data_IF_594420528747
#
_entry.id   IF_594420528747
#
_cell.length_a   1.000
_cell.length_b   1.000
_cell.length_c   1.000
_cell.angle_alpha   90.00
_cell.angle_beta   90.00
_cell.angle_gamma   90.00
#
_symmetry.space_group_name_H-M   'P 1'
#
loop_
_entity.id
_entity.type
_entity.pdbx_description
1 polymer ?
#
# COMPACT_ATOMS: atom_id res chain seq x y z
N UNK A 1 30.62 -56.10 -17.22
CA UNK A 1 31.44 -55.12 -17.08
C UNK A 1 30.59 -53.68 -17.27
N UNK A 2 30.82 -53.08 -16.30
CA UNK A 2 29.76 -51.68 -16.36
C UNK A 2 30.57 -50.76 -16.74
N UNK A 3 29.76 -49.86 -17.58
CA UNK A 3 29.69 -48.19 -18.12
C UNK A 3 28.21 -47.59 -18.36
N UNK A 4 27.53 -47.03 -16.93
CA UNK A 4 27.46 -46.07 -16.92
C UNK A 4 26.25 -44.92 -17.85
N UNK A 5 24.85 -44.36 -17.23
CA UNK A 5 24.18 -44.12 -17.86
C UNK A 5 24.15 -43.14 -16.75
N UNK A 6 24.44 -42.18 -17.97
CA UNK A 6 24.78 -40.33 -17.42
C UNK A 6 23.72 -39.77 -17.99
N UNK A 7 22.81 -39.69 -17.07
CA UNK A 7 21.61 -38.75 -16.82
C UNK A 7 21.52 -37.62 -16.82
N UNK A 8 22.38 -36.69 -17.88
CA UNK A 8 22.13 -35.14 -17.32
C UNK A 8 20.60 -34.87 -17.02
N UNK A 9 20.45 -34.62 -15.71
CA UNK A 9 20.00 -33.75 -15.12
C UNK A 9 19.75 -31.80 -15.68
N UNK A 10 18.94 -32.11 -16.68
CA UNK A 10 19.16 -30.43 -17.46
C UNK A 10 18.06 -29.55 -15.92
N UNK A 11 18.94 -28.94 -14.66
CA UNK A 11 18.31 -28.08 -14.18
C UNK A 11 17.96 -26.96 -14.31
N UNK A 12 17.35 -26.59 -15.44
CA UNK A 12 16.59 -25.26 -15.63
C UNK A 12 15.93 -24.56 -14.39
N UNK A 13 17.03 -24.02 -13.68
CA UNK A 13 15.98 -23.45 -12.49
C UNK A 13 16.25 -21.69 -13.06
N UNK A 14 15.00 -21.05 -13.84
CA UNK A 14 14.28 -19.96 -14.04
C UNK A 14 14.17 -19.00 -13.08
N UNK A 15 14.81 -17.86 -12.94
CA UNK A 15 14.57 -16.56 -11.47
C UNK A 15 13.29 -16.63 -10.74
N UNK A 16 13.86 -15.80 -9.71
CA UNK A 16 13.23 -14.62 -9.32
C UNK A 16 13.91 -13.96 -8.72
N UNK A 17 14.77 -12.94 -8.92
CA UNK A 17 15.91 -12.11 -8.39
C UNK A 17 14.22 -11.18 -8.45
N UNK A 18 14.08 -11.06 -7.77
CA UNK A 18 13.39 -9.65 -7.12
C UNK A 18 13.25 -9.02 -5.51
N UNK A 19 14.51 -9.45 -5.10
CA UNK A 19 14.97 -8.78 -3.93
C UNK A 19 16.18 -7.20 -4.13
N UNK A 20 15.69 -6.22 -4.88
CA UNK A 20 16.40 -5.60 -5.10
C UNK A 20 15.45 -3.92 -5.49
N UNK A 21 14.68 -3.82 -4.24
CA UNK A 21 14.37 -2.68 -3.91
C UNK A 21 14.38 -2.08 -2.32
N UNK A 22 15.65 -2.27 -2.04
CA UNK A 22 15.99 -1.63 -1.19
C UNK A 22 17.51 -0.25 -1.90
N UNK A 23 16.23 0.52 -2.48
CA UNK A 23 16.46 2.20 -2.78
C UNK A 23 14.85 2.74 -3.28
N UNK A 24 14.48 3.07 -2.26
CA UNK A 24 12.80 3.78 -2.10
C UNK A 24 12.95 4.67 -1.61
N UNK A 25 14.47 5.73 -1.54
CA UNK A 25 14.53 7.16 -1.81
C UNK A 25 14.35 7.58 -3.27
N UNK A 26 12.66 7.31 -3.92
CA UNK A 26 12.93 7.78 -5.25
C UNK A 26 11.80 8.30 -5.12
N UNK A 27 12.35 9.90 -6.07
CA UNK A 27 11.59 11.09 -6.25
C UNK A 27 10.09 10.74 -6.94
N UNK A 28 8.95 10.44 -5.86
CA UNK A 28 7.60 10.52 -6.38
C UNK A 28 7.00 10.08 -4.92
N UNK A 29 5.84 10.20 -4.95
CA UNK A 29 4.62 10.73 -3.91
C UNK A 29 5.02 9.35 -2.91
N UNK A 30 5.02 9.64 -1.81
CA UNK A 30 5.60 8.97 -0.63
C UNK A 30 4.53 7.62 -0.32
N UNK A 31 3.27 7.79 -0.73
CA UNK A 31 2.39 6.98 -0.87
C UNK A 31 2.32 5.36 -1.83
N UNK A 32 3.25 5.96 -2.84
CA UNK A 32 3.53 4.70 -3.78
C UNK A 32 4.04 3.85 -3.33
N UNK A 33 3.87 2.28 -4.22
CA UNK A 33 4.65 1.63 -3.89
C UNK A 33 3.87 0.58 -2.96
N UNK A 34 4.18 -0.46 -3.09
CA UNK A 34 3.20 -1.66 -2.10
C UNK A 34 3.44 -1.92 -0.52
N UNK A 35 2.52 -1.55 0.21
CA UNK A 35 1.58 -1.94 1.63
C UNK A 35 0.75 -3.26 2.00
N UNK A 36 0.96 -3.35 3.27
CA UNK A 36 0.49 -4.54 4.02
C UNK A 36 -0.53 -3.72 4.35
N UNK A 37 -1.51 -4.00 4.15
CA UNK A 37 -2.89 -3.48 5.04
C UNK A 37 -4.21 -4.39 5.65
N UNK A 38 -4.21 -3.71 6.87
CA UNK A 38 -5.52 -4.59 7.57
C UNK A 38 -6.98 -3.58 7.06
N UNK A 39 -8.13 -4.74 7.05
CA UNK A 39 -9.41 -3.87 7.04
C UNK A 39 -10.46 -4.28 8.26
N UNK A 40 -11.35 -3.86 8.29
CA UNK A 40 -12.05 -3.21 9.77
C UNK A 40 -12.12 -4.92 10.31
N UNK A 41 -12.87 -5.52 9.45
CA UNK A 41 -12.92 -7.09 9.38
C UNK A 41 -11.97 -8.12 9.67
N UNK A 42 -11.03 -7.37 10.06
CA UNK A 42 -9.63 -7.88 10.71
C UNK A 42 -9.19 -8.91 9.03
N UNK A 43 -9.41 -8.73 8.12
CA UNK A 43 -8.78 -9.55 7.00
C UNK A 43 -7.66 -8.60 6.25
N UNK A 44 -6.66 -9.60 5.88
CA UNK A 44 -5.04 -9.17 5.45
C UNK A 44 -5.19 -8.64 4.19
N UNK A 45 -4.56 -7.44 3.69
CA UNK A 45 -4.89 -7.71 2.54
C UNK A 45 -3.43 -6.74 1.82
N UNK A 46 -3.00 -7.26 0.75
CA UNK A 46 -1.85 -6.50 -0.03
C UNK A 46 -2.32 -4.96 -0.76
N UNK A 47 -1.94 -3.87 -0.91
CA UNK A 47 -2.45 -3.11 -1.55
C UNK A 47 -1.24 -2.43 -2.53
N UNK A 48 -1.40 -1.99 -3.40
CA UNK A 48 -0.08 -1.40 -4.45
C UNK A 48 -0.73 0.01 -5.01
N UNK A 49 -0.24 1.17 -4.81
CA UNK A 49 0.11 2.52 -5.20
C UNK A 49 0.54 3.00 -6.51
N UNK A 50 0.21 2.56 -7.97
CA UNK A 50 1.76 3.25 -8.92
C UNK A 50 1.07 4.41 -8.91
N UNK A 51 1.30 4.98 -10.43
CA UNK A 51 1.16 6.25 -11.12
C UNK A 51 -0.21 6.77 -11.14
N UNK A 52 -0.95 6.10 -11.81
CA UNK A 52 -2.27 6.56 -12.09
C UNK A 52 -3.53 4.72 -11.47
N UNK A 53 -2.63 3.71 -10.79
CA UNK A 53 -3.12 2.79 -10.97
C UNK A 53 -3.27 1.88 -9.41
N UNK A 54 -3.50 1.20 -8.73
CA UNK A 54 -3.51 0.42 -7.84
C UNK A 54 -3.97 -1.17 -7.72
N UNK A 55 -3.59 -1.99 -6.93
CA UNK A 55 -3.89 -2.91 -7.01
C UNK A 55 -4.34 -3.53 -5.69
N UNK A 56 -5.48 -3.85 -5.11
CA UNK A 56 -6.21 -4.06 -3.79
C UNK A 56 -6.43 -5.87 -4.04
N UNK A 57 -5.64 -6.39 -3.49
CA UNK A 57 -4.97 -8.07 -3.57
C UNK A 57 -5.10 -8.24 -4.92
N UNK A 58 -5.56 -8.66 -6.00
CA UNK A 58 -5.47 -9.49 -7.21
C UNK A 58 -6.71 -7.74 -8.29
N UNK A 59 -7.20 -7.11 -7.66
CA UNK A 59 -8.50 -6.30 -8.27
C UNK A 59 -7.52 -5.08 -8.15
N UNK A 60 -7.38 -4.51 -10.02
CA UNK A 60 -7.07 -3.51 -10.39
C UNK A 60 -7.67 -2.32 -10.35
N UNK A 61 -7.53 -1.61 -10.03
CA UNK A 61 -8.21 0.04 -10.05
C UNK A 61 -7.71 0.98 -10.91
N UNK A 62 -8.42 1.90 -11.40
CA UNK A 62 -7.56 3.45 -11.72
C UNK A 62 -7.89 4.53 -10.79
N UNK A 63 -7.19 5.70 -10.58
CA UNK A 63 -7.37 6.70 -10.19
C UNK A 63 -6.69 7.86 -10.79
N UNK A 64 -6.62 8.99 -10.14
CA UNK A 64 -5.73 10.35 -10.14
C UNK A 64 -5.71 10.97 -8.66
N UNK A 65 -4.82 11.42 -8.66
CA UNK A 65 -3.83 12.41 -7.45
C UNK A 65 -4.76 13.74 -7.58
N UNK A 66 -5.93 14.06 -6.28
CA UNK A 66 -6.47 15.28 -6.65
C UNK A 66 -5.70 16.30 -5.64
N UNK A 67 -5.02 16.33 -4.82
CA UNK A 67 -4.51 16.93 -3.83
C UNK A 67 -3.45 16.18 -2.58
N UNK A 68 -2.67 16.86 -2.52
CA UNK A 68 -1.51 16.67 -1.40
C UNK A 68 -0.72 17.61 -0.69
N UNK A 69 -0.78 17.38 0.74
CA UNK A 69 -0.20 18.78 1.83
C UNK A 69 -0.30 18.09 3.19
N UNK A 70 -0.85 18.81 3.80
CA UNK A 70 -0.28 18.78 5.27
C UNK A 70 -1.11 19.74 6.25
N UNK A 71 -1.93 18.61 7.30
CA UNK A 71 -2.59 19.32 8.27
C UNK A 71 -2.39 18.65 9.35
N UNK A 72 -2.37 19.46 10.81
CA UNK A 72 -2.36 19.17 12.08
C UNK A 72 -0.77 18.03 12.08
N UNK A 73 0.69 18.76 11.02
CA UNK A 73 1.15 17.54 11.10
C UNK A 73 1.12 16.42 10.15
N UNK A 74 -0.09 15.85 10.21
CA UNK A 74 -0.16 15.05 9.39
C UNK A 74 -0.14 14.89 7.61
N UNK A 75 0.85 13.91 6.93
CA UNK A 75 1.32 14.23 5.24
C UNK A 75 -0.06 13.76 5.07
N UNK A 76 -0.69 14.16 3.93
CA UNK A 76 -1.64 13.49 3.33
C UNK A 76 -1.89 13.71 1.91
N UNK A 77 -2.82 12.17 0.88
CA UNK A 77 -3.22 12.71 -0.30
C UNK A 77 -4.42 12.25 -0.96
N UNK A 78 -4.92 13.15 -1.02
CA UNK A 78 -6.39 12.73 -1.78
C UNK A 78 -6.75 12.10 -3.36
N UNK A 79 -6.91 11.31 -3.53
CA UNK A 79 -7.07 10.23 -4.28
C UNK A 79 -8.81 10.12 -5.50
N UNK A 80 -9.06 10.20 -6.58
CA UNK A 80 -10.31 9.60 -7.11
C UNK A 80 -9.98 8.74 -7.68
N UNK A 81 -10.78 8.02 -7.35
CA UNK A 81 -11.26 6.52 -7.92
C UNK A 81 -12.61 6.17 -9.06
N UNK A 82 -12.46 5.78 -10.06
CA UNK A 82 -13.20 5.72 -11.18
C UNK A 82 -13.95 7.47 -11.25
N UNK A 83 -13.51 7.94 -10.93
CA UNK A 83 -14.40 9.18 -10.30
C UNK A 83 -15.31 10.22 -9.70
N UNK A 84 -15.42 8.86 -9.10
CA UNK A 84 -16.88 8.99 -8.31
C UNK A 84 -16.62 8.92 -6.54
N UNK A 85 -15.46 7.88 -6.33
CA UNK A 85 -15.04 7.47 -4.93
C UNK A 85 -13.53 8.33 -4.26
N UNK A 86 -13.81 9.28 -3.45
CA UNK A 86 -12.98 9.89 -3.23
C UNK A 86 -12.16 9.51 -1.75
N UNK A 87 -11.18 9.10 -1.71
CA UNK A 87 -9.98 8.76 -0.46
C UNK A 87 -8.91 9.56 -0.60
N UNK A 88 -8.65 9.11 1.33
CA UNK A 88 -7.39 9.87 1.53
C UNK A 88 -6.51 8.87 1.90
N UNK A 89 -5.13 8.99 1.93
CA UNK A 89 -3.79 8.13 2.48
C UNK A 89 -3.37 9.31 3.10
N UNK A 90 -3.93 8.88 4.72
CA UNK A 90 -3.18 9.67 5.55
C UNK A 90 -1.67 9.73 6.00
N UNK A 91 -0.59 10.08 6.65
CA UNK A 91 0.10 9.77 7.57
C UNK A 91 0.58 10.08 9.06
N UNK A 92 0.05 9.21 9.81
CA UNK A 92 -0.03 9.51 10.98
C UNK A 92 1.63 9.66 11.45
N UNK A 93 2.41 9.32 11.13
CA UNK A 93 3.79 9.80 11.53
C UNK A 93 4.48 9.92 10.53
N UNK A 94 6.07 11.01 11.05
CA UNK A 94 6.86 11.12 9.70
C UNK A 94 7.72 10.35 9.14
N UNK A 95 7.56 9.18 9.68
CA UNK A 95 8.27 8.22 9.18
C UNK A 95 7.75 7.49 7.82
N UNK A 96 6.83 7.55 7.24
CA UNK A 96 6.01 7.72 6.20
C UNK A 96 6.21 5.73 6.11
N UNK A 97 6.21 4.96 7.23
CA UNK A 97 6.09 3.63 6.77
C UNK A 97 4.46 3.09 7.20
N UNK A 98 4.00 4.18 8.12
CA UNK A 98 2.58 3.80 8.39
C UNK A 98 1.64 4.71 7.84
N UNK A 99 0.41 4.16 7.65
CA UNK A 99 -0.29 5.34 6.68
C UNK A 99 -2.17 4.58 6.83
N UNK A 100 -2.89 5.09 6.99
CA UNK A 100 -4.68 4.88 7.31
C UNK A 100 -5.38 5.47 5.52
N UNK A 101 -5.63 4.66 5.18
CA UNK A 101 -6.77 4.77 3.89
C UNK A 101 -8.40 4.87 4.56
N UNK A 102 -8.38 6.43 4.29
CA UNK A 102 -9.79 6.88 4.55
C UNK A 102 -10.69 7.13 3.32
N UNK A 103 -12.24 7.00 3.74
CA UNK A 103 -12.96 7.50 2.88
C UNK A 103 -13.93 8.59 3.88
N UNK A 104 -13.59 9.62 3.10
CA UNK A 104 -13.73 11.06 4.21
C UNK A 104 -15.38 11.35 4.31
N UNK A 105 -15.67 11.65 4.80
CA UNK A 105 -17.04 12.22 5.32
C UNK A 105 -16.92 13.45 4.39
N UNK A 106 -16.50 14.40 3.72
CA UNK A 106 -16.72 15.54 2.60
C UNK A 106 -15.31 15.60 2.21
N UNK A 107 -15.14 15.48 0.60
CA UNK A 107 -13.96 15.65 0.16
C UNK A 107 -12.80 17.32 0.22
N UNK A 108 -14.05 17.49 1.01
CA UNK A 108 -13.12 19.09 1.24
C UNK A 108 -12.08 19.28 2.72
N UNK A 109 -12.63 18.12 3.57
CA UNK A 109 -12.09 17.45 4.68
C UNK A 109 -11.33 16.21 4.80
N UNK A 110 -10.60 15.99 4.08
CA UNK A 110 -9.84 14.74 3.30
C UNK A 110 -9.05 14.27 4.96
N UNK A 111 -8.91 14.22 5.98
CA UNK A 111 -8.71 13.86 7.19
C UNK A 111 -9.94 13.28 7.91
N UNK A 112 -11.02 13.89 7.37
CA UNK A 112 -11.95 13.02 8.60
C UNK A 112 -13.17 11.94 7.87
N UNK A 113 -13.30 11.04 8.50
CA UNK A 113 -14.18 10.19 7.84
C UNK A 113 -13.72 8.47 8.41
N UNK A 114 -14.21 7.85 7.58
CA UNK A 114 -14.32 6.30 8.00
C UNK A 114 -12.86 5.91 7.16
N UNK A 115 -12.22 5.19 8.88
CA UNK A 115 -11.26 4.05 7.98
C UNK A 115 -11.38 2.99 7.05
N UNK A 116 -10.79 2.71 5.81
CA UNK A 116 -11.22 1.47 5.32
C UNK A 116 -9.83 0.62 5.92
N UNK A 117 -8.62 1.18 5.97
CA UNK A 117 -7.89 -0.14 6.00
C UNK A 117 -6.44 0.61 6.66
N UNK A 118 -6.16 -0.34 7.55
CA UNK A 118 -4.94 0.25 8.17
C UNK A 118 -3.61 -0.49 7.71
N UNK A 119 -2.37 0.51 7.00
CA UNK A 119 -1.60 0.08 6.04
C UNK A 119 0.11 0.61 7.00
N UNK A 120 0.58 0.06 6.38
CA UNK A 120 2.31 -0.50 6.80
C UNK A 120 3.45 -1.30 5.99
N UNK A 121 4.13 -0.74 5.73
CA UNK A 121 5.43 -1.14 4.65
C UNK A 121 5.93 -2.67 4.91
N UNK A 122 5.75 -2.76 6.02
CA UNK A 122 6.72 -3.83 6.24
C UNK A 122 5.94 -5.39 6.92
N UNK A 123 5.04 -5.16 7.63
CA UNK A 123 3.81 -6.25 8.17
C UNK A 123 2.43 -5.41 8.58
N UNK A 124 1.96 -6.93 8.43
CA UNK A 124 0.17 -6.73 8.46
C UNK A 124 -0.27 -6.04 10.18
N UNK A 125 -0.64 -4.74 9.56
CA UNK A 125 -1.04 -3.54 10.86
C UNK A 125 -2.13 -4.73 11.50
N UNK A 126 -2.54 -4.20 13.03
CA UNK A 126 -4.10 -4.55 13.50
C UNK A 126 -4.93 -3.00 13.63
N UNK A 127 -5.96 -3.37 12.65
CA UNK A 127 -7.07 -2.04 12.27
C UNK A 127 -7.34 -1.54 13.49
N UNK A 128 -7.83 -1.92 14.45
CA UNK A 128 -8.01 -1.89 15.85
C UNK A 128 -6.88 -0.77 16.74
N UNK A 129 -5.68 -1.52 16.95
CA UNK A 129 -4.74 -0.69 17.20
C UNK A 129 -4.12 0.56 16.54
N UNK A 130 -4.62 1.00 15.34
CA UNK A 130 -4.35 1.82 14.40
C UNK A 130 -5.69 3.09 14.43
N UNK A 131 -6.97 2.74 15.12
CA UNK A 131 -7.74 3.75 15.38
C UNK A 131 -7.28 4.29 16.83
N UNK A 132 -7.22 3.02 17.84
CA UNK A 132 -6.97 4.09 19.21
C UNK A 132 -5.72 4.41 19.24
N UNK A 133 -4.47 4.29 18.34
CA UNK A 133 -3.37 5.29 18.33
C UNK A 133 -3.40 6.88 17.69
N UNK A 134 -4.33 6.83 16.52
CA UNK A 134 -4.25 7.44 15.58
C UNK A 134 -5.58 8.37 14.83
N UNK A 135 -6.65 7.59 15.53
CA UNK A 135 -7.78 8.24 15.00
C UNK A 135 -8.91 9.05 16.50
N UNK A 136 -8.53 9.26 17.62
CA UNK A 136 -9.30 9.74 18.51
C UNK A 136 -9.84 10.93 18.76
#
# INVERSE_FOLDING_TARGET
>A
MKKSIVFVFTVFILICLSACSILGIGRGETYRGKWKAQGSAGENIDLVFEENTGKLGDKEFHYVLDKSGYEDNTKYYSITVNDTYHYTIAFPDNDLKIAVLLEPDDPRDPLYGEMLYAMNRQKYPNFQKYIDNYLN
#
